data_IF_845561017451
#
_entry.id   IF_845561017451
#
_cell.length_a   1.000
_cell.length_b   1.000
_cell.length_c   1.000
_cell.angle_alpha   90.00
_cell.angle_beta   90.00
_cell.angle_gamma   90.00
#
_symmetry.space_group_name_H-M   'P 1'
#
loop_
_entity.id
_entity.type
_entity.pdbx_description
1 polymer ?
#
# COMPACT_ATOMS: atom_id res chain seq x y z
N UNK A 1 19.38 -48.34 1.75
CA UNK A 1 17.76 -47.83 1.98
C UNK A 1 17.65 -46.08 1.41
N UNK A 2 17.76 -45.84 0.18
CA UNK A 2 18.12 -44.19 0.04
C UNK A 2 16.73 -43.81 1.23
N UNK A 3 17.45 -42.24 1.66
CA UNK A 3 16.91 -41.94 2.94
C UNK A 3 15.89 -41.05 1.97
N UNK A 4 14.65 -41.35 2.99
CA UNK A 4 13.38 -40.32 2.58
C UNK A 4 13.49 -39.02 2.86
N UNK A 5 13.98 -37.90 2.03
CA UNK A 5 13.98 -36.67 2.30
C UNK A 5 12.35 -35.92 3.13
N UNK A 6 12.41 -35.64 4.09
CA UNK A 6 10.89 -35.42 5.22
C UNK A 6 10.35 -34.08 4.21
N UNK A 7 9.60 -33.94 4.40
CA UNK A 7 8.91 -33.07 4.04
C UNK A 7 8.25 -31.65 4.99
N UNK A 8 9.17 -30.67 4.88
CA UNK A 8 8.74 -29.61 5.59
C UNK A 8 7.78 -28.56 5.43
N UNK A 9 7.56 -27.88 6.59
CA UNK A 9 6.62 -27.10 6.12
C UNK A 9 7.27 -25.67 6.82
N UNK A 10 7.09 -24.71 6.22
CA UNK A 10 7.04 -22.64 6.25
C UNK A 10 5.58 -22.53 6.15
N UNK A 11 6.07 -21.06 7.21
CA UNK A 11 4.85 -20.28 6.65
C UNK A 11 5.65 -18.39 5.79
N UNK A 12 5.01 -18.24 4.90
CA UNK A 12 5.29 -17.97 3.83
C UNK A 12 4.29 -16.66 3.71
N UNK A 13 4.90 -15.65 4.62
CA UNK A 13 4.05 -13.80 4.73
C UNK A 13 4.31 -13.06 3.90
N UNK A 14 3.53 -12.34 3.42
CA UNK A 14 4.09 -11.13 2.34
C UNK A 14 2.60 -10.04 2.18
N UNK A 15 2.89 -8.95 1.96
CA UNK A 15 1.76 -8.06 1.19
C UNK A 15 1.86 -8.51 -0.15
N UNK A 16 0.33 -7.93 -1.05
CA UNK A 16 0.41 -8.10 -1.96
C UNK A 16 -0.85 -6.62 -2.37
N UNK A 17 -1.47 -6.77 -3.33
CA UNK A 17 -2.46 -6.10 -4.09
C UNK A 17 -3.54 -6.61 -2.99
N UNK A 18 -4.92 -5.82 -2.92
CA UNK A 18 -6.34 -6.17 -2.19
C UNK A 18 -6.75 -6.46 -3.91
N UNK A 19 -7.35 -8.34 -2.89
CA UNK A 19 -8.50 -8.19 -4.31
C UNK A 19 -7.11 -9.19 -5.00
N UNK A 20 -6.49 -9.49 -4.96
CA UNK A 20 -5.16 -10.32 -5.93
C UNK A 20 -5.15 -11.84 -5.33
N UNK A 21 -5.41 -12.59 -6.10
CA UNK A 21 -4.12 -14.56 -5.67
C UNK A 21 -3.15 -14.16 -5.62
N UNK A 22 -2.62 -14.95 -4.70
CA UNK A 22 -1.42 -15.16 -4.31
C UNK A 22 -0.94 -16.72 -5.10
N UNK A 23 0.10 -17.07 -5.57
CA UNK A 23 -0.03 -18.69 -5.66
C UNK A 23 1.56 -19.08 -5.30
N UNK A 24 1.89 -19.80 -4.50
CA UNK A 24 2.94 -20.11 -4.15
C UNK A 24 3.20 -21.62 -4.75
N UNK A 25 3.97 -22.12 -5.50
CA UNK A 25 4.29 -23.50 -6.33
C UNK A 25 6.01 -23.30 -5.55
N UNK A 26 5.78 -24.59 -5.44
CA UNK A 26 7.67 -25.16 -5.23
C UNK A 26 7.78 -25.84 -6.15
N UNK A 27 9.10 -25.65 -6.72
CA UNK A 27 9.91 -26.16 -7.67
C UNK A 27 9.59 -27.72 -7.89
N UNK A 28 9.59 -28.43 -6.96
CA UNK A 28 10.20 -30.08 -6.71
C UNK A 28 8.59 -30.68 -6.10
N UNK A 29 7.45 -30.80 -6.73
CA UNK A 29 6.58 -31.58 -7.35
C UNK A 29 5.51 -31.63 -5.68
N UNK A 30 5.50 -30.51 -4.94
CA UNK A 30 4.78 -30.57 -3.77
C UNK A 30 3.73 -29.49 -4.28
N UNK A 31 2.50 -30.21 -3.20
CA UNK A 31 1.07 -29.05 -3.92
C UNK A 31 1.58 -27.47 -3.56
N UNK A 32 0.64 -26.72 -4.67
CA UNK A 32 0.70 -25.49 -4.50
C UNK A 32 -0.15 -24.99 -3.43
N UNK A 33 0.51 -24.36 -3.02
CA UNK A 33 -0.41 -23.00 -1.97
C UNK A 33 -1.17 -21.75 -2.76
N UNK A 34 -2.74 -21.39 -2.15
CA UNK A 34 -2.68 -20.26 -3.17
C UNK A 34 -3.97 -19.62 -1.84
N UNK A 35 -4.13 -18.74 -1.98
CA UNK A 35 -4.73 -17.36 -1.21
C UNK A 35 -5.44 -16.36 -2.00
N UNK A 36 -6.48 -15.99 -1.85
CA UNK A 36 -7.33 -14.88 -2.27
C UNK A 36 -7.69 -14.28 -1.29
N UNK A 37 -7.12 -12.82 -1.58
CA UNK A 37 -7.06 -11.42 -0.58
C UNK A 37 -8.16 -10.76 -1.07
N UNK A 38 -8.73 -10.76 0.90
CA UNK A 38 -10.17 -9.50 0.26
C UNK A 38 -9.33 -8.17 0.38
N UNK A 39 -9.79 -7.10 1.64
CA UNK A 39 -9.37 -5.64 1.56
C UNK A 39 -8.23 -5.65 1.98
N UNK A 40 -7.74 -6.43 2.95
CA UNK A 40 -6.37 -6.50 3.48
C UNK A 40 -5.46 -6.99 2.60
N UNK A 41 -4.77 -6.56 2.07
CA UNK A 41 -3.58 -6.90 1.15
C UNK A 41 -2.32 -7.91 1.76
N UNK A 42 -2.29 -8.08 3.07
CA UNK A 42 -1.88 -9.06 3.87
C UNK A 42 -2.11 -10.49 3.85
N UNK A 43 -1.33 -11.52 3.50
CA UNK A 43 -1.08 -12.97 3.76
C UNK A 43 -0.26 -13.94 4.25
N UNK A 44 -0.56 -15.16 5.04
CA UNK A 44 0.36 -15.78 5.81
C UNK A 44 -0.26 -17.16 4.38
N UNK A 45 0.71 -18.10 4.38
CA UNK A 45 0.28 -19.16 3.64
C UNK A 45 1.15 -20.66 4.17
N UNK A 46 1.08 -21.40 4.38
CA UNK A 46 1.42 -23.28 4.92
C UNK A 46 2.03 -23.42 3.78
N UNK A 47 3.54 -23.55 3.25
CA UNK A 47 3.88 -24.36 2.19
C UNK A 47 4.86 -25.34 2.16
N UNK A 48 4.30 -26.67 2.25
CA UNK A 48 5.06 -28.14 2.20
C UNK A 48 6.38 -27.54 0.92
N UNK A 49 7.21 -28.44 1.45
CA UNK A 49 8.72 -28.03 0.73
C UNK A 49 10.05 -29.19 0.99
N UNK A 50 10.58 -29.41 0.38
CA UNK A 50 11.79 -30.32 0.67
C UNK A 50 13.00 -29.35 0.51
N UNK A 51 14.23 -29.87 1.62
CA UNK A 51 15.46 -29.16 1.68
C UNK A 51 15.94 -28.44 0.69
N UNK A 52 16.46 -26.84 0.80
CA UNK A 52 16.92 -26.65 -0.55
C UNK A 52 15.94 -26.27 -1.41
N UNK A 53 14.41 -26.40 -1.63
CA UNK A 53 13.41 -26.00 -2.75
C UNK A 53 13.51 -24.29 -2.95
N UNK A 54 13.17 -24.16 -4.01
CA UNK A 54 12.53 -22.79 -4.35
C UNK A 54 11.11 -23.02 -4.80
N UNK A 55 10.38 -22.16 -4.80
CA UNK A 55 9.15 -21.58 -4.92
C UNK A 55 9.18 -20.35 -5.80
N UNK A 56 8.58 -20.67 -6.87
CA UNK A 56 7.61 -19.67 -7.53
C UNK A 56 6.54 -18.91 -7.08
N UNK A 57 6.64 -17.58 -6.53
CA UNK A 57 5.21 -16.73 -6.08
C UNK A 57 4.51 -15.83 -7.21
N UNK A 58 3.63 -15.99 -7.48
CA UNK A 58 2.90 -15.22 -8.50
C UNK A 58 1.98 -15.00 -7.72
N UNK A 59 1.46 -13.60 -8.32
CA UNK A 59 0.40 -12.60 -7.68
C UNK A 59 -0.50 -12.22 -8.97
N UNK A 60 -1.86 -12.53 -9.03
CA UNK A 60 -3.10 -12.54 -10.11
C UNK A 60 -4.05 -11.49 -9.70
N UNK A 61 -3.47 -9.93 -10.35
CA UNK A 61 -4.43 -8.85 -10.00
C UNK A 61 -5.72 -9.25 -10.10
N UNK A 62 -6.54 -8.33 -9.61
CA UNK A 62 -7.98 -8.38 -9.57
C UNK A 62 -8.46 -7.85 -11.92
N UNK A 63 -7.13 -7.26 -12.05
CA UNK A 63 -7.20 -6.66 -13.78
C UNK A 63 -6.78 -7.44 -14.61
N UNK A 64 -6.47 -8.54 -13.73
CA UNK A 64 -5.67 -9.96 -14.83
C UNK A 64 -4.30 -9.62 -14.64
N UNK A 65 -3.99 -8.69 -14.61
CA UNK A 65 -2.49 -8.58 -14.78
C UNK A 65 -1.56 -9.53 -13.65
N UNK A 66 -0.42 -9.80 -13.64
CA UNK A 66 0.13 -10.72 -13.01
C UNK A 66 1.45 -10.83 -13.05
N UNK A 67 2.03 -10.82 -11.80
CA UNK A 67 3.88 -10.90 -11.11
C UNK A 67 4.08 -11.82 -10.53
N UNK A 68 5.44 -12.32 -11.06
CA UNK A 68 5.93 -13.39 -10.63
C UNK A 68 7.79 -13.24 -9.93
N UNK A 69 7.84 -13.69 -8.67
CA UNK A 69 9.15 -13.68 -8.38
C UNK A 69 9.89 -15.19 -7.51
N UNK A 70 10.87 -15.41 -8.33
CA UNK A 70 11.24 -16.93 -7.31
C UNK A 70 11.93 -16.74 -5.38
N UNK A 71 11.94 -17.81 -4.89
CA UNK A 71 11.70 -17.56 -3.14
C UNK A 71 12.49 -18.84 -2.82
N UNK A 72 13.54 -18.44 -2.11
CA UNK A 72 14.44 -19.68 -1.23
C UNK A 72 13.62 -20.03 -0.24
N UNK A 73 12.72 -21.52 -0.16
CA UNK A 73 12.59 -22.04 0.83
C UNK A 73 13.17 -22.22 1.97
N UNK A 74 12.67 -21.65 2.87
CA UNK A 74 13.96 -22.14 4.25
C UNK A 74 12.94 -22.59 5.51
N UNK A 75 13.21 -23.02 6.48
CA UNK A 75 11.99 -23.74 7.58
C UNK A 75 11.57 -22.66 8.47
N UNK A 76 12.41 -21.85 9.07
CA UNK A 76 12.02 -20.03 8.93
C UNK A 76 12.39 -19.33 7.94
N UNK A 77 11.17 -18.31 7.54
CA UNK A 77 10.77 -17.76 6.70
C UNK A 77 10.91 -16.39 7.88
N UNK A 78 11.56 -15.12 6.86
CA UNK A 78 12.16 -13.87 7.95
C UNK A 78 10.35 -13.72 8.26
N UNK A 79 10.04 -12.88 9.01
CA UNK A 79 8.71 -12.75 9.63
C UNK A 79 8.11 -12.20 9.53
N UNK A 80 8.33 -10.91 8.11
CA UNK A 80 7.83 -10.44 7.29
C UNK A 80 8.04 -10.06 5.92
N UNK A 81 7.72 -10.79 4.80
CA UNK A 81 8.50 -10.53 3.80
C UNK A 81 7.08 -9.86 2.86
N UNK A 82 8.10 -9.01 2.24
CA UNK A 82 7.23 -8.00 1.58
C UNK A 82 7.45 -8.41 0.09
N UNK A 83 7.07 -9.21 -0.86
CA UNK A 83 6.73 -10.30 -1.84
C UNK A 83 6.16 -8.84 -2.55
N UNK A 84 5.60 -8.82 -2.70
CA UNK A 84 4.37 -7.89 -3.95
C UNK A 84 3.90 -6.62 -3.37
N UNK A 85 4.52 -5.94 -2.65
CA UNK A 85 3.59 -4.19 -1.97
C UNK A 85 3.09 -3.93 -2.71
N UNK A 86 2.58 -2.71 -2.45
CA UNK A 86 1.99 -1.34 -3.23
C UNK A 86 2.94 -1.27 -3.80
N UNK A 87 4.67 -1.23 -3.34
CA UNK A 87 5.51 0.04 -3.73
C UNK A 87 6.77 -1.60 -4.85
N UNK A 88 6.50 -2.63 -4.55
CA UNK A 88 7.35 -3.96 -5.19
C UNK A 88 7.03 -3.54 -6.55
N UNK A 89 5.44 -3.27 -6.83
CA UNK A 89 5.05 -3.46 -8.32
C UNK A 89 5.84 -3.04 -9.26
N UNK A 90 6.42 -3.76 -9.96
CA UNK A 90 7.67 -3.02 -10.87
C UNK A 90 7.19 -1.90 -11.98
N UNK A 91 7.96 -0.67 -11.97
CA UNK A 91 7.00 0.46 -12.48
C UNK A 91 6.02 1.07 -12.02
N UNK A 92 5.26 0.69 -11.28
CA UNK A 92 4.04 1.34 -11.09
C UNK A 92 3.40 1.15 -12.17
N UNK A 93 3.28 1.41 -13.13
CA UNK A 93 2.84 1.23 -14.31
C UNK A 93 1.23 0.90 -14.27
N UNK A 94 1.06 -0.45 -14.04
CA UNK A 94 -0.40 -1.24 -14.02
C UNK A 94 -0.84 -1.42 -12.65
N UNK A 95 0.18 -1.13 -11.61
CA UNK A 95 -0.30 -1.31 -9.87
C UNK A 95 -1.81 -0.42 -9.53
N UNK A 96 -2.85 -0.70 -8.95
CA UNK A 96 -3.67 -0.43 -8.78
C UNK A 96 -4.18 -1.00 -6.97
N UNK A 97 -4.06 -0.19 -6.07
CA UNK A 97 -4.61 -1.04 -4.76
C UNK A 97 -6.14 -0.94 -4.53
N UNK A 98 -6.91 -0.18 -5.60
CA UNK A 98 -7.78 0.57 -5.09
C UNK A 98 -7.98 1.61 -3.63
N UNK A 99 -8.82 1.87 -3.40
CA UNK A 99 -9.04 2.90 -2.66
C UNK A 99 -9.28 2.12 -1.15
N UNK A 100 -7.97 2.19 -0.06
CA UNK A 100 -7.97 1.74 1.12
C UNK A 100 -8.10 3.09 2.18
N UNK A 101 -9.09 2.72 3.28
CA UNK A 101 -9.04 3.88 4.33
C UNK A 101 -7.63 3.85 5.04
N UNK A 102 -7.14 5.47 5.66
CA UNK A 102 -6.27 5.74 6.02
C UNK A 102 -6.05 4.92 7.77
N UNK A 103 -5.21 4.97 7.82
CA UNK A 103 -5.16 4.14 8.82
C UNK A 103 -5.36 4.86 10.88
N UNK A 104 -5.16 6.17 10.67
CA UNK A 104 -5.70 6.82 11.72
C UNK A 104 -7.58 7.50 11.75
N UNK A 105 -7.57 7.39 10.10
CA UNK A 105 -8.61 8.57 10.25
C UNK A 105 -9.61 7.54 9.25
N UNK A 106 -10.63 6.92 9.21
CA UNK A 106 -11.88 6.32 8.18
C UNK A 106 -12.42 7.18 7.57
N UNK A 107 -12.01 8.68 7.73
CA UNK A 107 -12.97 9.71 6.88
C UNK A 107 -12.26 9.88 5.66
N UNK A 108 -11.08 9.34 5.18
CA UNK A 108 -10.33 9.69 4.55
C UNK A 108 -9.96 8.30 3.84
N UNK A 109 -9.33 7.90 2.56
CA UNK A 109 -9.16 6.85 1.96
C UNK A 109 -7.75 7.45 0.79
N UNK A 110 -6.75 6.31 0.77
CA UNK A 110 -5.98 6.73 -0.29
C UNK A 110 -5.56 5.08 -1.16
N UNK A 111 -4.88 5.51 -2.53
CA UNK A 111 -5.34 4.26 -3.21
C UNK A 111 -3.37 4.62 -3.84
N UNK A 112 -2.92 3.52 -4.57
CA UNK A 112 -1.59 4.07 -4.76
C UNK A 112 -1.68 2.99 -6.60
N UNK A 113 -1.41 3.99 -7.26
CA UNK A 113 -1.61 3.77 -8.51
C UNK A 113 -0.38 4.40 -8.97
N UNK A 114 0.01 3.40 -10.41
CA UNK A 114 1.00 4.66 -11.43
C UNK A 114 2.36 5.48 -10.77
N UNK A 115 3.29 4.72 -9.13
CA UNK A 115 3.67 5.24 -8.59
C UNK A 115 3.77 6.74 -8.13
N UNK A 116 2.17 6.71 -7.86
CA UNK A 116 1.82 7.95 -6.93
C UNK A 116 0.80 7.72 -6.34
N UNK A 117 0.66 8.44 -4.84
CA UNK A 117 -0.15 7.91 -3.59
C UNK A 117 -1.36 9.08 -4.22
N UNK A 118 -2.43 8.54 -3.59
CA UNK A 118 -3.89 9.58 -4.13
C UNK A 118 -4.27 9.55 -2.84
N UNK A 119 -4.67 10.72 -2.29
CA UNK A 119 -5.88 10.59 -1.25
C UNK A 119 -7.07 11.36 -1.00
N UNK A 120 -8.07 11.00 -0.84
CA UNK A 120 -9.21 11.81 -0.83
C UNK A 120 -10.14 11.80 0.54
N UNK A 121 -11.36 12.53 0.57
CA UNK A 121 -12.05 12.40 1.62
C UNK A 121 -13.18 10.78 1.15
N UNK A 122 -13.16 9.82 2.18
CA UNK A 122 -13.87 9.06 2.03
C UNK A 122 -15.81 8.91 1.68
N UNK A 123 -16.08 10.28 1.57
CA UNK A 123 -17.36 10.18 1.52
C UNK A 123 -17.35 11.35 -0.13
N UNK A 124 -18.99 11.30 -0.43
CA UNK A 124 -18.94 11.95 -1.78
C UNK A 124 -19.08 13.54 -1.28
N UNK A 125 -19.12 13.90 -0.17
CA UNK A 125 -18.66 15.14 0.01
C UNK A 125 -17.21 15.70 0.26
N UNK A 126 -16.70 16.21 -0.61
CA UNK A 126 -15.85 16.91 -0.37
C UNK A 126 -14.90 18.15 0.50
N UNK A 127 -16.67 18.43 1.25
CA UNK A 127 -16.02 19.29 2.15
C UNK A 127 -15.44 18.87 3.74
N UNK A 128 -15.13 19.78 3.90
CA UNK A 128 -14.80 19.69 5.48
C UNK A 128 -14.49 20.60 6.51
N UNK A 129 -15.29 21.35 7.57
CA UNK A 129 -14.81 21.95 8.52
C UNK A 129 -13.43 22.00 9.44
N UNK A 130 -13.05 23.18 8.73
CA UNK A 130 -11.23 23.38 9.63
C UNK A 130 -11.72 24.31 10.99
N UNK A 131 -11.50 23.98 11.99
CA UNK A 131 -11.63 25.03 13.12
C UNK A 131 -10.10 25.10 13.65
N UNK A 132 -9.50 26.44 13.23
CA UNK A 132 -8.06 26.79 13.59
C UNK A 132 -7.64 27.10 12.66
N UNK A 133 -6.40 27.95 13.15
CA UNK A 133 -5.25 28.97 11.90
C UNK A 133 -4.33 28.34 11.87
N UNK A 134 -3.49 28.56 10.81
CA UNK A 134 -2.27 27.73 10.45
C UNK A 134 -2.21 26.35 9.95
N UNK A 135 -1.53 25.50 10.84
CA UNK A 135 -1.10 23.78 10.44
C UNK A 135 -1.76 23.06 11.03
N UNK A 136 -2.81 22.30 10.18
CA UNK A 136 -3.35 21.10 10.69
C UNK A 136 -3.54 20.02 9.90
N UNK A 137 -3.04 19.13 11.22
CA UNK A 137 -2.98 17.59 10.61
C UNK A 137 -4.40 17.02 9.82
N UNK A 138 -4.57 17.10 9.14
CA UNK A 138 -5.97 16.15 7.96
C UNK A 138 -5.68 14.47 8.80
N UNK A 139 -4.78 13.91 8.13
CA UNK A 139 -4.85 12.42 7.60
C UNK A 139 -3.06 11.75 7.98
N UNK A 140 -3.19 11.19 8.71
CA UNK A 140 -1.49 10.07 8.55
C UNK A 140 -1.93 9.47 7.54
N UNK A 141 -0.93 8.68 6.54
CA UNK A 141 -0.58 8.11 5.49
C UNK A 141 -0.06 6.65 6.12
N UNK A 142 -0.41 5.27 5.75
CA UNK A 142 0.47 4.19 5.99
C UNK A 142 2.20 4.70 6.36
N UNK A 143 2.93 4.08 7.33
CA UNK A 143 4.22 4.35 7.33
C UNK A 143 5.15 3.88 6.43
N UNK A 144 4.43 2.83 5.54
CA UNK A 144 5.25 1.79 4.41
C UNK A 144 5.13 2.81 2.87
N UNK A 145 4.51 3.95 3.21
CA UNK A 145 4.19 4.83 1.90
C UNK A 145 5.48 5.50 2.00
N UNK A 146 6.68 5.20 1.06
CA UNK A 146 7.66 6.24 1.66
C UNK A 146 7.45 7.41 0.01
N UNK A 147 6.77 8.80 0.51
CA UNK A 147 6.49 10.16 -0.57
C UNK A 147 7.87 10.87 -0.69
N UNK A 148 8.06 10.94 -2.07
CA UNK A 148 9.29 10.95 -2.67
C UNK A 148 9.72 12.86 -2.09
N UNK A 149 8.62 13.47 -2.76
CA UNK A 149 8.99 14.94 -2.04
C UNK A 149 7.28 15.62 -2.11
N UNK A 150 7.29 16.45 -1.24
CA UNK A 150 5.96 17.68 -0.72
C UNK A 150 5.50 17.81 -2.03
N UNK A 151 3.99 17.82 -2.03
CA UNK A 151 3.10 18.24 -3.21
C UNK A 151 2.02 19.11 -2.21
N UNK A 152 1.75 20.04 -3.32
CA UNK A 152 1.25 21.27 -2.74
C UNK A 152 0.06 21.60 -2.91
N UNK A 153 -1.30 21.67 -2.60
CA UNK A 153 -2.69 21.92 -3.69
C UNK A 153 -3.28 23.02 -2.84
N UNK A 154 -4.20 23.83 -3.97
CA UNK A 154 -5.20 25.00 -3.46
C UNK A 154 -6.07 24.23 -2.32
N UNK A 155 -6.45 25.22 -1.06
CA UNK A 155 -7.25 24.55 -0.56
C UNK A 155 -8.85 25.36 -0.59
N UNK A 156 -9.71 25.10 -1.05
CA UNK A 156 -10.46 26.47 -1.71
C UNK A 156 -11.46 26.28 -0.40
N UNK A 157 -12.49 27.62 -0.27
CA UNK A 157 -13.56 27.84 0.63
C UNK A 157 -14.69 27.32 -0.38
N UNK A 158 -15.47 26.85 0.79
CA UNK A 158 -16.80 26.19 0.63
C UNK A 158 -17.58 26.83 -0.82
N UNK A 159 -17.63 27.66 -0.54
CA UNK A 159 -17.89 28.93 -1.85
C UNK A 159 -17.14 28.59 -3.05
N UNK A 160 -16.17 27.87 -3.22
CA UNK A 160 -15.12 27.94 -4.42
C UNK A 160 -14.34 28.88 -4.37
N UNK A 161 -14.32 29.83 -3.43
CA UNK A 161 -13.26 30.93 -3.61
C UNK A 161 -12.18 30.70 -3.07
N UNK A 162 -10.75 31.33 -3.25
CA UNK A 162 -9.38 30.70 -3.04
C UNK A 162 -9.24 32.17 -1.76
N UNK A 163 -8.86 32.01 -1.07
CA UNK A 163 -7.92 32.93 0.18
C UNK A 163 -6.48 32.51 0.53
N UNK A 164 -5.73 31.80 0.07
CA UNK A 164 -4.65 31.14 -0.28
C UNK A 164 -4.50 30.17 0.45
N UNK A 165 -5.56 29.66 1.17
CA UNK A 165 -5.00 28.16 2.36
C UNK A 165 -4.72 26.94 1.43
N UNK A 166 -3.92 26.66 1.47
CA UNK A 166 -3.26 25.17 0.62
C UNK A 166 -3.51 23.98 1.56
N UNK A 167 -3.53 22.60 0.90
CA UNK A 167 -3.04 21.53 1.39
C UNK A 167 -2.24 20.78 1.10
N UNK A 168 -1.15 19.49 1.77
CA UNK A 168 0.30 19.21 0.89
C UNK A 168 -0.02 17.89 1.81
N UNK A 169 0.56 17.33 0.76
CA UNK A 169 1.02 16.14 1.17
C UNK A 169 2.48 15.72 1.73
N UNK A 170 3.01 15.56 2.80
CA UNK A 170 4.43 15.69 3.84
C UNK A 170 4.71 14.52 3.80
N UNK A 171 6.09 14.54 2.75
CA UNK A 171 7.06 12.96 3.33
C UNK A 171 6.95 12.77 4.64
N UNK A 172 6.93 11.40 4.85
CA UNK A 172 7.50 11.02 6.31
C UNK A 172 8.91 10.91 6.47
N UNK A 173 9.08 10.84 8.13
CA UNK A 173 10.89 10.94 8.36
C UNK A 173 10.87 9.55 8.85
N UNK A 174 12.47 8.77 9.30
CA UNK A 174 12.24 7.70 9.77
C UNK A 174 11.25 7.41 10.86
N UNK A 175 10.96 8.28 11.41
CA UNK A 175 10.13 7.50 12.28
C UNK A 175 8.73 8.41 12.69
N UNK A 176 8.38 9.13 11.92
CA UNK A 176 7.26 9.51 11.49
C UNK A 176 6.37 9.40 9.90
N UNK A 177 5.23 9.32 9.96
CA UNK A 177 4.34 8.53 8.75
C UNK A 177 4.02 9.85 7.87
N UNK A 178 4.64 9.65 6.81
CA UNK A 178 3.68 10.82 5.97
C UNK A 178 2.11 11.41 6.07
N UNK A 179 1.96 12.15 5.92
CA UNK A 179 0.75 12.85 6.56
C UNK A 179 -0.05 14.35 5.47
N UNK A 180 -1.03 14.47 5.12
CA UNK A 180 -2.09 15.09 4.86
C UNK A 180 -1.97 16.11 5.96
N UNK A 181 -1.53 17.75 5.28
CA UNK A 181 -2.00 18.89 6.35
C UNK A 181 -2.51 19.74 5.62
N UNK A 182 -2.91 20.45 6.14
CA UNK A 182 -3.73 21.98 5.62
C UNK A 182 -2.69 23.51 6.47
N UNK A 183 -2.64 24.25 5.84
CA UNK A 183 -2.32 25.52 6.20
C UNK A 183 -3.29 26.76 5.99
N UNK A 184 -4.33 26.71 6.64
CA UNK A 184 -5.22 27.96 6.39
C UNK A 184 -4.96 29.12 6.87
N UNK A 185 -5.51 30.28 5.87
CA UNK A 185 -5.78 31.60 5.98
C UNK A 185 -7.29 32.03 7.06
N UNK A 186 -8.10 31.53 7.17
CA UNK A 186 -9.36 31.42 8.26
C UNK A 186 -9.91 30.25 8.16
N UNK A 187 -10.66 30.25 9.36
CA UNK A 187 -11.59 29.14 9.59
C UNK A 187 -12.54 28.71 8.93
N UNK A 188 -13.75 27.70 8.63
CA UNK A 188 -14.08 27.90 7.91
C UNK A 188 -14.54 26.25 6.98
N UNK A 189 -15.33 26.15 6.42
CA UNK A 189 -15.96 24.95 5.41
C UNK A 189 -14.20 25.06 4.31
N UNK A 190 -13.99 24.08 3.76
CA UNK A 190 -12.82 23.82 3.07
C UNK A 190 -13.51 22.90 2.01
N UNK A 191 -13.03 22.73 0.64
CA UNK A 191 -13.20 21.83 -0.53
C UNK A 191 -12.00 20.97 -0.90
N UNK A 192 -11.89 19.98 -0.43
CA UNK A 192 -10.88 18.94 -0.38
C UNK A 192 -10.48 18.32 -1.51
N UNK A 193 -9.45 18.57 -2.58
CA UNK A 193 -9.52 18.21 -3.98
C UNK A 193 -9.04 16.54 -3.53
N UNK A 194 -9.06 15.76 -5.03
CA UNK A 194 -7.69 14.97 -4.71
C UNK A 194 -6.45 14.47 -4.77
N UNK A 195 -6.36 14.58 -3.55
CA UNK A 195 -4.32 15.33 -3.51
C UNK A 195 -3.66 14.14 -4.01
N UNK A 196 -2.34 14.15 -4.67
CA UNK A 196 -1.30 13.05 -4.87
C UNK A 196 -0.26 13.68 -4.81
N UNK A 197 0.83 12.49 -4.96
CA UNK A 197 2.26 12.59 -4.28
C UNK A 197 2.88 11.70 -4.99
N UNK A 198 4.08 11.76 -5.97
CA UNK A 198 4.88 10.75 -5.82
C UNK A 198 5.70 10.16 -4.78
N UNK A 199 5.95 8.59 -5.05
CA UNK A 199 6.16 7.83 -4.00
C UNK A 199 7.59 6.95 -4.51
N UNK A 200 8.18 7.13 -3.77
CA UNK A 200 9.58 6.25 -4.18
C UNK A 200 9.10 4.36 -4.04
N UNK A 201 9.58 4.77 -5.07
CA UNK A 201 10.16 2.58 -5.46
C UNK A 201 11.38 2.17 -4.34
N UNK A 202 10.54 1.25 -3.42
CA UNK A 202 11.70 0.37 -2.23
C UNK A 202 12.86 0.07 -3.10
N UNK A 203 12.74 -0.55 -4.48
CA UNK A 203 13.55 -1.75 -5.31
C UNK A 203 13.97 -0.80 -6.30
N UNK A 204 13.93 0.66 -6.22
CA UNK A 204 14.68 1.29 -7.18
C UNK A 204 16.08 1.59 -6.73
#
# INVERSE_FOLDING_TARGET
MPGVTPLLHTKVRGESSPFSTVYISPTNGVTDASITLGADPTFELDVPFYEGSKALVRVVRKDGSSEQKMIDLKESMPEKVVWFNNRAAAGYGTFDTGWIKCPDDNAYVYRIMAGMVYVKPNSDWQTQDFNGTRDVKVVDLPKEIQVRSRATFVLPKGDYTDDGSIIEIWPGGATTPPRVRAQLKANGARIIPVLFAPIENPNG
#
